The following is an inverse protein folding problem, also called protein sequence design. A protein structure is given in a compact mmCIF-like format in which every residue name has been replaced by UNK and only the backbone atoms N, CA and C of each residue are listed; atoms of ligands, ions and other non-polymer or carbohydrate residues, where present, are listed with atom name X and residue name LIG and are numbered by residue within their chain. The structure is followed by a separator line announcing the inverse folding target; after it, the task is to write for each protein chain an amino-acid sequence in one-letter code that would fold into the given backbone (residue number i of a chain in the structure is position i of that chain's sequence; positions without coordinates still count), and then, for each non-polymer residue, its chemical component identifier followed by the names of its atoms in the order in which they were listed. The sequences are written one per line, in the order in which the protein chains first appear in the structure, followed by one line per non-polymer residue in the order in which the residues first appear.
data_IF_432015720871
#
_entry.id   IF_432015720871
#
_cell.length_a   1.000
_cell.length_b   1.000
_cell.length_c   1.000
_cell.angle_alpha   90.00
_cell.angle_beta   90.00
_cell.angle_gamma   90.00
#
_symmetry.space_group_name_H-M   'P 1'
#
loop_
_entity.id
_entity.type
_entity.pdbx_description
1 polymer ?
#
# COMPACT_ATOMS: atom_id res chain seq x y z
N UNK A 1 60.86 -30.84 16.97
CA UNK A 1 60.46 -31.81 15.65
C UNK A 1 58.63 -31.29 16.41
N UNK A 2 57.81 -30.57 16.17
CA UNK A 2 56.94 -30.26 16.83
C UNK A 2 55.69 -28.98 16.55
N UNK A 3 56.41 -27.90 15.28
CA UNK A 3 55.68 -27.08 15.58
C UNK A 3 54.60 -26.45 13.97
N UNK A 4 54.86 -27.65 13.43
CA UNK A 4 54.08 -27.46 11.93
C UNK A 4 52.58 -28.08 11.68
N UNK A 5 51.84 -28.60 13.14
CA UNK A 5 50.98 -29.37 12.84
C UNK A 5 49.63 -28.48 13.87
N UNK A 6 50.34 -28.04 14.39
CA UNK A 6 49.07 -26.80 14.79
C UNK A 6 48.69 -25.89 13.95
N UNK A 7 49.17 -25.22 12.79
CA UNK A 7 49.16 -24.32 12.08
C UNK A 7 47.94 -24.59 11.36
N UNK A 8 48.23 -26.09 10.44
CA UNK A 8 46.63 -26.35 9.48
C UNK A 8 45.94 -26.66 10.20
N UNK A 9 45.82 -27.17 11.86
CA UNK A 9 44.53 -27.62 12.27
C UNK A 9 43.92 -26.44 12.55
N UNK A 10 44.75 -24.92 13.32
CA UNK A 10 43.71 -23.58 13.37
C UNK A 10 42.77 -23.32 12.40
N UNK A 11 43.68 -23.19 11.34
CA UNK A 11 43.35 -23.00 9.53
C UNK A 11 42.13 -23.58 9.05
N UNK A 12 41.78 -24.17 9.74
CA UNK A 12 40.60 -25.57 9.13
C UNK A 12 39.72 -25.23 10.07
N UNK A 13 39.79 -25.19 11.26
CA UNK A 13 39.08 -24.84 12.13
C UNK A 13 38.07 -23.30 12.19
N UNK A 14 38.71 -22.74 11.27
CA UNK A 14 38.06 -21.43 11.05
C UNK A 14 37.69 -21.21 9.58
N UNK A 15 38.36 -22.24 9.02
CA UNK A 15 37.28 -22.81 7.41
C UNK A 15 35.71 -23.15 7.96
N UNK A 16 35.99 -23.92 8.38
CA UNK A 16 34.70 -24.57 8.94
C UNK A 16 34.05 -23.66 10.08
N UNK A 17 34.43 -22.89 10.52
CA UNK A 17 33.69 -21.99 11.51
C UNK A 17 33.06 -21.05 10.59
N UNK A 18 33.81 -20.57 9.72
CA UNK A 18 33.11 -19.11 8.60
C UNK A 18 32.30 -19.87 7.25
N UNK A 19 32.46 -21.54 6.89
CA UNK A 19 31.44 -22.25 5.89
C UNK A 19 30.01 -22.35 6.79
N UNK A 20 30.04 -22.79 8.24
CA UNK A 20 29.25 -22.76 9.18
C UNK A 20 27.91 -21.62 9.53
N UNK A 21 28.75 -20.26 9.54
CA UNK A 21 28.24 -19.30 9.45
C UNK A 21 27.28 -18.57 8.50
N UNK A 22 27.91 -19.54 7.10
CA UNK A 22 26.89 -19.09 5.77
C UNK A 22 25.07 -19.70 5.86
N UNK A 23 25.34 -20.91 6.67
CA UNK A 23 23.73 -21.91 6.11
C UNK A 23 23.12 -21.26 7.50
N UNK A 24 23.54 -20.02 8.42
CA UNK A 24 22.53 -20.26 9.31
C UNK A 24 21.47 -18.47 9.27
N UNK A 25 22.18 -17.99 7.84
CA UNK A 25 20.96 -16.78 7.09
C UNK A 25 19.60 -17.30 6.91
N UNK A 26 18.54 -17.41 7.60
CA UNK A 26 17.36 -17.62 6.82
C UNK A 26 16.90 -16.53 6.61
N UNK A 27 17.14 -16.01 5.49
CA UNK A 27 17.01 -14.76 4.34
C UNK A 27 14.97 -14.91 4.73
N UNK A 28 14.24 -14.65 5.75
CA UNK A 28 12.69 -14.96 5.70
C UNK A 28 12.41 -13.68 4.51
N UNK A 29 11.84 -14.40 3.09
CA UNK A 29 11.14 -14.04 2.26
C UNK A 29 9.61 -13.61 3.05
N UNK A 30 9.71 -11.64 3.38
CA UNK A 30 8.61 -11.67 3.41
C UNK A 30 7.50 -11.34 2.67
N UNK A 31 6.85 -12.69 2.54
CA UNK A 31 5.66 -12.16 1.79
C UNK A 31 4.80 -11.00 1.68
N UNK A 32 4.57 -10.26 0.39
CA UNK A 32 3.74 -9.08 0.22
C UNK A 32 2.08 -9.93 0.74
N UNK A 33 1.36 -9.44 1.66
CA UNK A 33 0.20 -9.18 1.31
C UNK A 33 -0.30 -7.75 0.24
N UNK A 34 -1.44 -8.42 -0.34
CA UNK A 34 -2.15 -7.11 -1.16
C UNK A 34 -4.27 -7.46 -0.92
N UNK A 35 -4.62 -6.74 -0.62
CA UNK A 35 -5.94 -6.38 -0.28
C UNK A 35 -6.85 -5.49 -1.58
N UNK A 36 -7.51 -6.56 -2.31
CA UNK A 36 -7.83 -5.50 -3.79
C UNK A 36 -9.42 -4.83 -3.58
N UNK A 37 -9.72 -4.05 -4.03
CA UNK A 37 -10.88 -3.46 -3.87
C UNK A 37 -11.28 -2.75 -5.20
N UNK A 38 -12.37 -3.10 -5.44
CA UNK A 38 -13.15 -3.05 -6.87
C UNK A 38 -14.42 -2.18 -6.45
N UNK A 39 -14.27 -0.99 -7.18
CA UNK A 39 -15.56 0.01 -7.15
C UNK A 39 -15.95 0.81 -8.63
N UNK A 40 -17.08 1.39 -8.47
CA UNK A 40 -17.29 2.18 -9.32
C UNK A 40 -17.00 3.29 -9.81
N UNK A 41 -16.76 3.73 -10.75
CA UNK A 41 -16.33 5.44 -11.04
C UNK A 41 -17.82 6.33 -10.51
N UNK A 42 -16.93 6.80 -9.63
CA UNK A 42 -17.82 7.75 -8.46
C UNK A 42 -18.19 9.26 -8.51
N UNK A 43 -17.19 9.87 -9.84
CA UNK A 43 -17.35 10.73 -10.59
C UNK A 43 -17.94 10.81 -11.67
N UNK A 44 -17.78 9.55 -12.29
CA UNK A 44 -18.21 9.42 -13.96
C UNK A 44 -19.08 8.14 -13.87
N UNK A 45 -20.10 7.94 -13.57
CA UNK A 45 -20.74 6.51 -13.47
C UNK A 45 -21.20 5.78 -14.78
N UNK A 46 -21.22 6.41 -16.00
CA UNK A 46 -21.42 6.21 -17.15
C UNK A 46 -19.99 6.06 -17.73
N UNK A 47 -18.68 5.88 -17.09
CA UNK A 47 -18.13 5.05 -17.92
C UNK A 47 -17.59 3.58 -17.54
N UNK A 48 -18.43 2.99 -16.76
CA UNK A 48 -18.68 2.01 -16.21
C UNK A 48 -19.29 0.79 -17.70
N UNK A 49 -18.63 -0.18 -17.41
CA UNK A 49 -19.56 -1.20 -18.55
C UNK A 49 -20.60 -1.35 -18.86
N UNK A 50 -21.10 -0.87 -16.88
CA UNK A 50 -22.85 -0.88 -16.99
C UNK A 50 -23.37 0.42 -16.95
N UNK A 51 -24.15 0.98 -18.03
CA UNK A 51 -24.76 2.32 -17.76
C UNK A 51 -25.95 2.42 -16.80
N UNK A 52 -25.29 2.89 -16.02
CA UNK A 52 -27.28 3.38 -15.72
C UNK A 52 -28.11 4.52 -15.38
N UNK A 53 -29.40 4.70 -15.25
CA UNK A 53 -30.03 5.87 -15.59
C UNK A 53 -29.63 6.72 -14.66
N UNK A 54 -30.40 7.80 -14.69
CA UNK A 54 -29.79 9.10 -14.08
C UNK A 54 -30.76 9.20 -12.56
N UNK A 55 -31.67 8.26 -12.51
CA UNK A 55 -32.70 8.55 -11.07
C UNK A 55 -31.88 7.20 -10.39
N UNK A 56 -31.12 6.74 -11.18
CA UNK A 56 -30.11 5.45 -9.97
C UNK A 56 -28.14 5.58 -9.82
N UNK A 57 -28.32 6.98 -10.44
CA UNK A 57 -26.96 7.82 -9.65
C UNK A 57 -27.08 8.54 -8.32
N UNK A 58 -25.84 8.01 -7.71
CA UNK A 58 -25.26 7.93 -6.75
C UNK A 58 -24.90 9.22 -6.08
N UNK A 59 -24.85 10.28 -5.72
CA UNK A 59 -24.09 11.76 -5.30
C UNK A 59 -23.22 10.98 -3.87
N UNK A 60 -22.24 10.37 -4.23
CA UNK A 60 -21.45 10.14 -3.27
C UNK A 60 -21.14 10.88 -1.97
N UNK A 61 -20.87 12.28 -2.30
CA UNK A 61 -21.13 13.61 -1.25
C UNK A 61 -21.78 13.66 -0.53
N UNK A 62 -23.13 13.22 -1.04
CA UNK A 62 -24.54 13.04 -0.21
C UNK A 62 -24.38 12.74 1.18
N UNK A 63 -24.66 13.18 2.59
CA UNK A 63 -24.51 12.51 3.73
C UNK A 63 -24.49 11.23 4.70
N UNK A 64 -25.28 10.45 3.60
CA UNK A 64 -25.52 9.19 3.53
C UNK A 64 -24.47 8.36 3.12
N UNK A 65 -23.78 8.63 1.60
CA UNK A 65 -23.06 7.98 1.26
C UNK A 65 -21.19 8.34 1.91
N UNK A 66 -21.01 9.45 2.28
CA UNK A 66 -20.16 9.89 2.88
C UNK A 66 -19.89 9.13 4.57
N UNK A 67 -21.21 8.94 5.06
CA UNK A 67 -20.76 8.02 5.96
C UNK A 67 -20.35 6.32 6.08
N UNK A 68 -21.44 5.92 4.87
CA UNK A 68 -20.83 4.76 4.36
C UNK A 68 -19.20 4.57 4.12
N UNK A 69 -18.57 5.44 3.20
CA UNK A 69 -17.02 5.80 2.35
C UNK A 69 -16.34 5.51 4.09
N UNK A 70 -16.35 6.47 4.57
CA UNK A 70 -15.90 6.74 5.84
C UNK A 70 -16.20 5.01 6.82
N UNK A 71 -16.76 4.99 7.04
CA UNK A 71 -16.95 3.18 7.55
C UNK A 71 -15.73 2.27 6.90
N UNK A 72 -16.10 2.43 4.96
CA UNK A 72 -15.75 1.29 4.79
C UNK A 72 -13.70 1.63 4.75
N UNK A 73 -13.74 3.27 4.90
CA UNK A 73 -12.27 3.24 4.63
C UNK A 73 -11.57 2.76 6.33
N UNK A 74 -12.77 3.16 7.17
CA UNK A 74 -11.95 2.24 8.59
C UNK A 74 -11.75 1.24 8.70
N UNK A 75 -12.15 0.70 7.66
CA UNK A 75 -12.43 -0.99 8.06
C UNK A 75 -11.11 -1.52 7.30
N UNK A 76 -11.35 -0.74 5.93
CA UNK A 76 -9.79 -0.81 4.75
C UNK A 76 -8.68 -0.61 5.84
N UNK A 77 -8.82 0.39 6.22
CA UNK A 77 -7.34 0.87 7.67
C UNK A 77 -6.83 0.19 8.30
N UNK A 78 -7.77 -1.01 8.88
CA UNK A 78 -7.42 -1.88 9.72
C UNK A 78 -6.24 -3.01 9.38
N UNK A 79 -6.33 -2.95 7.66
CA UNK A 79 -5.10 -3.77 6.96
C UNK A 79 -3.84 -3.37 7.14
N UNK A 80 -3.78 -2.14 7.53
CA UNK A 80 -2.69 -1.10 7.71
C UNK A 80 -1.42 -1.10 6.57
N UNK A 81 -2.00 -0.88 5.11
CA UNK A 81 -1.69 -0.93 3.83
C UNK A 81 0.25 0.07 4.36
N UNK A 82 1.27 -0.47 3.53
CA UNK A 82 2.26 0.22 3.65
C UNK A 82 2.54 0.89 2.50
N UNK A 83 1.76 0.83 1.12
CA UNK A 83 1.14 1.33 0.23
C UNK A 83 -0.05 1.17 -0.22
N UNK A 84 -0.70 2.33 -0.96
CA UNK A 84 -1.71 2.25 -1.50
C UNK A 84 -1.46 2.72 -3.11
N UNK A 85 -1.68 1.52 -4.06
CA UNK A 85 -1.82 1.50 -5.43
C UNK A 85 -3.55 2.52 -6.20
N UNK A 86 -3.10 3.04 -6.66
CA UNK A 86 -4.47 3.75 -7.48
C UNK A 86 -4.40 3.88 -8.67
N UNK A 87 -5.57 3.47 -9.62
CA UNK A 87 -5.63 3.93 -10.95
C UNK A 87 -5.09 5.19 -11.50
N UNK A 88 -3.99 5.88 -11.46
CA UNK A 88 -3.89 7.24 -11.98
C UNK A 88 -2.50 7.38 -13.10
N UNK A 89 -2.29 7.96 -13.68
CA UNK A 89 -1.48 7.74 -15.10
C UNK A 89 0.02 8.30 -13.99
N UNK A 90 1.03 7.07 -14.76
CA UNK A 90 2.40 7.40 -13.71
C UNK A 90 2.88 8.83 -14.09
N UNK A 91 2.68 9.30 -15.20
CA UNK A 91 2.97 10.92 -15.71
C UNK A 91 2.37 11.81 -14.38
N UNK A 92 1.32 11.37 -14.01
CA UNK A 92 0.26 12.77 -13.02
C UNK A 92 1.04 12.45 -11.57
N UNK A 93 1.72 11.22 -11.16
CA UNK A 93 2.37 11.17 -9.99
C UNK A 93 2.44 12.45 -9.09
N UNK A 94 2.88 13.54 -9.48
CA UNK A 94 3.74 14.57 -8.67
C UNK A 94 2.01 15.39 -8.50
N UNK A 95 1.14 15.22 -9.69
CA UNK A 95 -0.26 16.07 -9.06
C UNK A 95 -1.17 15.23 -8.50
N UNK A 96 -0.86 13.81 -8.22
CA UNK A 96 -1.62 13.17 -7.19
C UNK A 96 -1.10 13.47 -5.39
N UNK A 97 0.44 13.46 -6.05
CA UNK A 97 0.85 13.72 -4.66
C UNK A 97 0.95 15.18 -4.22
N UNK A 98 0.89 16.33 -4.70
CA UNK A 98 0.32 17.46 -4.39
C UNK A 98 -0.92 17.65 -3.87
N UNK A 99 -2.35 17.02 -4.45
CA UNK A 99 -3.41 17.37 -3.91
C UNK A 99 -3.37 16.09 -2.58
N UNK A 100 -3.34 15.04 -2.56
CA UNK A 100 -2.61 14.43 -1.18
C UNK A 100 -2.25 15.25 -0.15
N UNK A 101 -1.32 15.83 -0.47
CA UNK A 101 -0.23 16.58 0.76
C UNK A 101 -1.12 18.00 1.39
N UNK A 102 -2.34 18.42 0.21
CA UNK A 102 -3.16 19.66 0.35
C UNK A 102 -4.00 19.42 1.29
N UNK A 103 -4.59 17.66 0.87
CA UNK A 103 -5.48 17.18 1.96
C UNK A 103 -5.09 16.93 3.40
N UNK A 104 -3.92 16.10 3.81
CA UNK A 104 -2.97 16.05 4.49
C UNK A 104 -3.27 17.32 5.38
N UNK A 105 -3.11 18.93 5.02
CA UNK A 105 -2.92 19.61 5.43
C UNK A 105 -4.41 20.68 5.48
N UNK A 106 -5.62 20.22 5.07
CA UNK A 106 -6.60 20.49 5.33
C UNK A 106 -7.34 21.72 4.32
N UNK A 107 -6.18 21.89 3.51
CA UNK A 107 -6.15 22.95 2.18
C UNK A 107 -6.87 22.45 0.88
N UNK A 108 -7.62 21.51 1.35
CA UNK A 108 -7.79 20.46 -0.65
C UNK A 108 -9.40 19.63 0.53
N UNK A 109 -10.21 20.18 0.39
CA UNK A 109 -11.78 19.25 -0.25
C UNK A 109 -12.00 18.14 -1.29
N UNK A 110 -12.16 16.75 -0.08
CA UNK A 110 -12.47 15.58 -1.06
C UNK A 110 -13.63 15.87 -2.21
N UNK A 111 -13.12 15.78 -3.55
CA UNK A 111 -14.30 15.65 -4.41
C UNK A 111 -15.19 14.47 -4.53
N UNK A 112 -15.74 13.97 -5.72
CA UNK A 112 -16.09 12.57 -6.46
C UNK A 112 -15.93 12.02 -6.61
N UNK A 113 -14.50 11.74 -6.69
CA UNK A 113 -13.50 10.84 -7.10
C UNK A 113 -12.98 9.75 -6.34
N UNK A 114 -13.37 8.77 -6.77
CA UNK A 114 -13.28 7.35 -5.63
C UNK A 114 -11.27 7.12 -5.06
N UNK A 115 -10.58 7.85 -6.37
CA UNK A 115 -9.14 8.09 -5.24
C UNK A 115 -9.14 8.58 -4.46
N UNK A 116 -9.88 10.04 -4.27
CA UNK A 116 -9.63 11.01 -2.95
C UNK A 116 -10.84 10.37 -1.75
N UNK A 117 -12.02 9.50 -2.42
CA UNK A 117 -12.69 9.61 -1.28
C UNK A 117 -12.45 7.64 -0.38
N UNK A 118 -11.71 7.55 -1.45
CA UNK A 118 -11.24 6.00 -0.46
C UNK A 118 -9.95 6.26 0.00
N UNK A 119 -8.80 6.20 -1.27
CA UNK A 119 -7.29 6.24 -1.56
C UNK A 119 -6.88 7.13 -0.36
N UNK A 120 -7.13 8.58 -0.35
CA UNK A 120 -6.80 9.71 0.37
C UNK A 120 -7.43 9.19 1.75
N UNK A 121 -8.30 9.13 2.06
CA UNK A 121 -8.96 8.52 3.27
C UNK A 121 -8.25 7.70 4.15
N UNK A 122 -8.04 6.29 3.26
CA UNK A 122 -7.11 4.99 4.07
C UNK A 122 -5.76 5.84 4.25
N UNK A 123 -5.07 6.40 3.24
CA UNK A 123 -3.82 6.40 3.35
C UNK A 123 -3.80 7.28 4.87
N UNK A 124 -4.40 8.54 5.10
CA UNK A 124 -4.80 9.43 6.09
C UNK A 124 -4.55 8.93 7.37
N UNK A 125 -5.47 7.77 7.53
CA UNK A 125 -5.70 6.68 8.92
C UNK A 125 -4.93 5.71 8.70
N UNK A 126 -3.56 5.60 8.24
CA UNK A 126 -2.23 4.89 8.33
C UNK A 126 -1.36 5.67 8.31
N UNK A 127 -1.36 6.60 8.15
CA UNK A 127 0.03 8.03 8.33
C UNK A 127 0.15 8.17 9.84
#
# INVERSE_FOLDING_TARGET
MGTKLKVITMNKIILILITASMFFTKGYAQQAEVLTLGVFHFEFPNLDVQQISEEDQIDVLSPQYQKEIELISKKLAQFKPDAIVIEWPLYKQSEIDSLYNSYLTDKHELNRNEIQQLGFRIARMCN
#
